data_IF_735554282280
#
_entry.id   IF_735554282280
#
_cell.length_a   1.000
_cell.length_b   1.000
_cell.length_c   1.000
_cell.angle_alpha   90.00
_cell.angle_beta   90.00
_cell.angle_gamma   90.00
#
_symmetry.space_group_name_H-M   'P 1'
#
loop_
_entity.id
_entity.type
_entity.pdbx_description
1 polymer ?
#
# COMPACT_ATOMS: atom_id res chain seq x y z
N UNK A 1 10.49 16.59 17.97
CA UNK A 1 10.49 15.56 17.47
C UNK A 1 10.02 14.90 18.23
N UNK A 2 9.26 13.51 18.18
CA UNK A 2 8.74 12.78 19.24
C UNK A 2 9.80 11.69 19.61
N UNK A 3 10.37 11.27 20.42
CA UNK A 3 11.62 10.54 20.98
C UNK A 3 11.16 8.82 20.29
N UNK A 4 11.40 8.05 20.21
CA UNK A 4 11.51 6.46 20.08
C UNK A 4 11.20 5.89 21.75
N UNK A 5 11.64 4.56 21.72
CA UNK A 5 12.11 3.58 22.44
C UNK A 5 13.41 4.98 23.16
N UNK A 6 14.46 4.56 22.38
CA UNK A 6 15.96 4.88 23.05
C UNK A 6 15.76 6.28 22.79
N UNK A 7 16.59 7.18 23.93
CA UNK A 7 16.94 8.37 23.34
C UNK A 7 17.85 9.17 22.11
N UNK A 8 17.58 8.33 21.39
CA UNK A 8 18.54 8.73 20.20
C UNK A 8 17.56 9.92 19.13
N UNK A 9 18.46 10.97 18.98
CA UNK A 9 18.06 11.70 18.35
C UNK A 9 18.57 11.97 16.90
N UNK A 10 17.75 12.45 15.58
CA UNK A 10 18.54 13.06 14.22
C UNK A 10 20.19 13.26 14.78
N UNK A 11 20.34 13.82 15.18
CA UNK A 11 21.30 15.02 15.93
C UNK A 11 22.56 13.93 16.15
N UNK A 12 22.33 12.67 16.65
CA UNK A 12 23.21 11.97 17.34
C UNK A 12 23.35 11.23 16.55
N UNK A 13 23.33 11.08 15.19
CA UNK A 13 23.83 10.13 14.01
C UNK A 13 25.58 10.63 13.81
N UNK A 14 26.39 9.82 14.32
CA UNK A 14 27.63 9.91 13.56
C UNK A 14 28.51 8.91 11.98
N UNK A 15 29.19 9.24 11.24
CA UNK A 15 29.64 7.95 10.51
C UNK A 15 29.71 6.68 11.98
N UNK A 16 30.76 6.57 12.48
CA UNK A 16 31.24 5.70 13.25
C UNK A 16 30.02 4.54 13.55
N UNK A 17 28.54 5.28 13.86
CA UNK A 17 27.58 4.46 14.67
C UNK A 17 27.04 3.67 12.94
N UNK A 18 27.26 4.52 11.90
CA UNK A 18 26.49 4.13 10.59
C UNK A 18 27.60 2.57 10.56
N UNK A 19 28.94 2.69 10.22
CA UNK A 19 29.77 1.47 10.54
C UNK A 19 29.44 0.67 11.37
N UNK A 20 28.83 1.12 12.79
CA UNK A 20 29.04 0.37 13.81
C UNK A 20 27.24 -0.83 13.02
N UNK A 21 26.62 -0.27 12.80
CA UNK A 21 25.10 -0.99 12.29
C UNK A 21 25.52 -1.65 10.93
N UNK A 22 26.19 -0.94 9.94
CA UNK A 22 27.02 -1.78 8.80
C UNK A 22 27.52 -3.20 9.47
N UNK A 23 28.58 -3.38 9.92
CA UNK A 23 29.42 -4.31 11.02
C UNK A 23 28.48 -4.82 11.27
N UNK A 24 27.50 -4.71 11.98
CA UNK A 24 26.08 -5.78 13.13
C UNK A 24 25.20 -6.36 11.97
N UNK A 25 25.17 -5.53 10.90
CA UNK A 25 24.16 -6.40 9.84
C UNK A 25 24.85 -7.38 8.77
N UNK A 26 26.70 -7.23 8.64
CA UNK A 26 27.28 -8.00 8.05
C UNK A 26 27.61 -9.66 8.64
N UNK A 27 27.45 -8.87 10.47
CA UNK A 27 27.89 -9.96 10.73
C UNK A 27 26.19 -10.66 11.31
N UNK A 28 25.56 -10.62 10.82
CA UNK A 28 24.02 -10.82 11.04
C UNK A 28 23.38 -10.67 12.46
N UNK A 29 24.31 -9.91 13.24
CA UNK A 29 23.75 -9.64 14.26
C UNK A 29 23.22 -8.58 15.29
N UNK A 30 22.59 -7.72 13.74
CA UNK A 30 21.92 -6.79 14.13
C UNK A 30 19.99 -7.40 14.92
N UNK A 31 19.73 -6.84 15.61
CA UNK A 31 18.76 -7.02 16.15
C UNK A 31 17.42 -5.73 16.52
N UNK A 32 16.17 -5.83 15.85
CA UNK A 32 15.48 -4.92 15.63
C UNK A 32 15.24 -4.59 17.16
N UNK A 33 14.49 -2.97 17.36
CA UNK A 33 14.04 -3.01 18.77
C UNK A 33 12.69 -2.94 18.80
N UNK A 34 11.55 -3.17 19.73
CA UNK A 34 10.48 -2.76 19.79
C UNK A 34 10.32 -1.62 19.21
N UNK A 35 8.62 -1.15 18.86
CA UNK A 35 8.62 -0.10 18.08
C UNK A 35 7.61 0.53 19.90
N UNK A 36 7.90 1.68 19.82
CA UNK A 36 6.71 2.30 21.39
C UNK A 36 5.27 2.66 20.58
N UNK A 37 4.62 2.01 21.26
CA UNK A 37 3.17 2.33 20.83
C UNK A 37 2.63 3.64 21.51
N UNK A 38 2.54 4.64 19.97
CA UNK A 38 1.65 6.09 20.97
C UNK A 38 0.39 5.92 20.46
N UNK A 39 -0.61 6.10 20.71
CA UNK A 39 -1.99 6.86 20.29
C UNK A 39 -2.08 8.08 19.79
N UNK A 40 -2.93 8.05 18.39
CA UNK A 40 -3.41 9.34 18.03
C UNK A 40 -4.69 9.49 17.80
N UNK A 41 -5.42 10.85 18.00
CA UNK A 41 -6.96 10.04 18.63
C UNK A 41 -7.34 10.89 16.63
N UNK A 42 -8.16 10.11 16.70
CA UNK A 42 -9.46 10.39 14.87
C UNK A 42 -10.23 11.40 15.43
N UNK A 43 -11.04 11.91 14.00
CA UNK A 43 -11.85 12.90 14.21
C UNK A 43 -13.14 12.43 15.10
N UNK A 44 -13.01 10.96 14.69
CA UNK A 44 -14.33 9.80 15.61
C UNK A 44 -14.42 9.21 16.28
N UNK A 45 -13.42 10.23 17.39
CA UNK A 45 -13.22 9.27 18.69
C UNK A 45 -12.33 8.12 19.03
N UNK A 46 -12.05 7.47 18.04
CA UNK A 46 -11.31 6.65 18.17
C UNK A 46 -9.62 6.46 18.00
N UNK A 47 -9.12 5.97 18.52
CA UNK A 47 -7.13 6.34 18.30
C UNK A 47 -7.43 5.20 17.56
N UNK A 48 -6.26 5.59 16.67
CA UNK A 48 -4.75 4.81 16.32
C UNK A 48 -3.63 4.42 16.67
N UNK A 49 -3.58 3.53 16.93
CA UNK A 49 -1.89 3.30 17.09
C UNK A 49 -1.14 2.98 16.32
N UNK A 50 0.41 3.91 16.93
CA UNK A 50 1.23 4.08 15.85
C UNK A 50 2.50 3.71 16.57
N UNK A 51 2.91 2.72 15.61
CA UNK A 51 4.51 2.47 16.52
C UNK A 51 5.79 3.22 16.25
N UNK A 52 6.20 3.83 16.89
CA UNK A 52 7.39 4.79 16.90
C UNK A 52 8.77 3.93 16.77
N UNK A 53 9.37 3.58 16.01
CA UNK A 53 10.78 2.86 16.23
C UNK A 53 11.54 3.72 16.20
N UNK A 54 12.92 3.62 16.65
CA UNK A 54 13.89 4.05 17.05
C UNK A 54 14.80 4.93 15.47
N UNK A 55 15.67 5.46 15.66
CA UNK A 55 16.30 6.66 14.80
C UNK A 55 16.77 5.43 13.62
N UNK A 56 17.75 4.70 14.22
CA UNK A 56 18.74 3.79 13.12
C UNK A 56 17.64 2.73 13.02
N UNK A 57 16.62 2.01 13.41
CA UNK A 57 15.93 1.12 13.15
C UNK A 57 14.76 1.60 11.89
N UNK A 58 14.29 3.21 12.10
CA UNK A 58 14.31 4.08 10.84
C UNK A 58 14.99 4.25 9.38
N UNK A 59 16.15 4.54 9.70
CA UNK A 59 17.47 4.80 8.97
C UNK A 59 17.46 3.47 8.16
N UNK A 60 17.46 2.17 8.87
CA UNK A 60 17.39 0.67 8.40
C UNK A 60 16.20 0.67 7.38
N UNK A 61 15.11 0.73 8.37
CA UNK A 61 14.24 0.60 7.52
C UNK A 61 13.79 1.71 6.18
N UNK A 62 14.06 2.61 6.26
CA UNK A 62 14.39 3.57 4.91
C UNK A 62 15.14 2.84 3.87
N UNK A 63 16.27 2.87 4.01
CA UNK A 63 16.97 1.96 3.59
C UNK A 63 16.47 0.22 2.41
N UNK A 64 15.98 -0.61 3.56
CA UNK A 64 15.31 -2.02 2.91
C UNK A 64 14.09 -1.16 2.12
N UNK A 65 13.21 0.29 2.43
CA UNK A 65 12.19 0.86 1.30
C UNK A 65 12.54 0.79 -0.01
N UNK A 66 13.95 2.01 0.12
CA UNK A 66 14.50 2.14 -1.12
C UNK A 66 14.70 1.31 -2.22
N UNK A 67 15.55 -0.38 -1.50
CA UNK A 67 15.85 -1.51 -2.42
C UNK A 67 14.55 -1.81 -2.87
N UNK A 68 13.53 -2.31 -2.04
CA UNK A 68 12.55 -2.53 -2.39
C UNK A 68 11.27 -1.99 -3.42
N UNK A 69 11.54 -0.73 -3.18
CA UNK A 69 10.54 -0.23 -4.13
C UNK A 69 11.81 -0.29 -5.45
N UNK A 70 13.07 0.20 -5.33
CA UNK A 70 13.61 -0.30 -6.74
C UNK A 70 13.84 -1.22 -7.65
N UNK A 71 12.99 -2.61 -7.03
CA UNK A 71 13.03 -3.81 -7.38
C UNK A 71 11.36 -4.05 -7.73
N UNK A 72 10.53 -3.83 -6.80
CA UNK A 72 8.81 -3.80 -6.99
C UNK A 72 8.14 -2.67 -7.93
N UNK A 73 8.72 -1.29 -7.50
CA UNK A 73 7.84 -0.48 -8.78
C UNK A 73 7.69 -0.87 -10.46
N UNK A 74 8.69 -1.30 -11.00
CA UNK A 74 8.39 -1.93 -12.05
C UNK A 74 7.65 -3.08 -12.20
N UNK A 75 7.40 -3.43 -11.23
CA UNK A 75 6.29 -4.82 -11.21
C UNK A 75 4.69 -4.65 -11.32
N UNK A 76 4.86 -3.82 -10.27
CA UNK A 76 3.37 -3.41 -9.93
C UNK A 76 2.42 -3.09 -11.46
N UNK A 77 1.31 -3.54 -10.68
CA UNK A 77 0.29 -3.15 -11.54
C UNK A 77 0.01 -1.66 -11.87
N UNK A 78 -0.20 -1.00 -13.83
CA UNK A 78 -0.39 0.34 -13.57
C UNK A 78 -1.78 0.85 -12.80
N UNK A 79 -2.75 -0.04 -12.47
CA UNK A 79 -4.04 0.14 -11.80
C UNK A 79 -4.08 0.41 -10.92
N UNK A 80 -2.84 0.13 -9.94
CA UNK A 80 -2.64 0.57 -8.48
C UNK A 80 -1.82 1.94 -8.22
N UNK A 81 -2.03 3.04 -6.83
CA UNK A 81 -1.59 4.03 -6.57
C UNK A 81 -1.57 3.96 -5.41
N UNK A 82 -1.95 3.13 -4.85
CA UNK A 82 -1.62 3.78 -3.28
C UNK A 82 0.23 3.82 -2.95
N UNK A 83 0.95 4.58 -2.02
CA UNK A 83 1.75 4.47 -1.41
C UNK A 83 3.03 3.83 -2.41
N UNK A 84 3.13 4.61 -3.84
CA UNK A 84 3.80 4.23 -4.79
C UNK A 84 4.57 5.89 -4.97
N UNK A 85 5.74 5.69 -5.37
CA UNK A 85 6.38 7.27 -6.07
C UNK A 85 5.75 7.70 -7.27
N UNK A 86 5.43 9.42 -6.99
CA UNK A 86 4.84 9.92 -8.35
C UNK A 86 2.98 9.18 -8.50
N UNK A 87 2.41 8.44 -7.81
CA UNK A 87 1.23 7.94 -8.03
C UNK A 87 0.45 8.33 -6.05
N UNK A 88 -1.11 9.00 -6.50
CA UNK A 88 -1.84 9.40 -5.56
C UNK A 88 -3.18 9.07 -5.83
N UNK A 89 -4.08 9.52 -4.87
CA UNK A 89 -5.95 9.73 -5.19
C UNK A 89 -6.12 10.70 -6.51
N UNK A 90 -5.36 11.30 -7.07
CA UNK A 90 -5.12 11.83 -8.06
C UNK A 90 -4.84 11.43 -8.90
N UNK A 91 -4.01 10.74 -9.35
CA UNK A 91 -3.68 9.68 -10.47
C UNK A 91 -4.93 8.62 -10.99
N UNK A 92 -5.68 7.71 -9.70
CA UNK A 92 -6.38 7.04 -9.33
C UNK A 92 -7.90 7.81 -9.85
N UNK A 93 -8.19 9.07 -9.85
CA UNK A 93 -9.09 9.36 -10.07
C UNK A 93 -9.39 10.04 -11.56
N UNK A 94 -7.93 10.54 -11.72
CA UNK A 94 -7.85 10.47 -13.69
C UNK A 94 -7.79 9.74 -14.54
N UNK A 95 -7.39 8.49 -13.92
CA UNK A 95 -7.53 6.79 -14.58
C UNK A 95 -8.77 6.86 -14.83
N UNK A 96 -9.77 6.84 -13.73
CA UNK A 96 -11.29 6.67 -13.69
C UNK A 96 -11.83 7.30 -14.67
N UNK A 97 -11.82 8.40 -15.01
CA UNK A 97 -11.75 9.79 -15.78
C UNK A 97 -11.88 9.15 -16.98
N UNK A 98 -10.50 9.10 -17.03
CA UNK A 98 -9.89 9.09 -18.75
C UNK A 98 -10.77 7.60 -19.28
N UNK A 99 -10.22 6.50 -18.37
CA UNK A 99 -10.51 5.18 -19.09
C UNK A 99 -11.65 4.46 -18.66
N UNK A 100 -12.42 4.91 -17.57
CA UNK A 100 -14.01 3.81 -17.29
C UNK A 100 -15.25 4.57 -17.96
N UNK A 101 -15.22 4.97 -19.26
CA UNK A 101 -16.42 5.38 -20.04
C UNK A 101 -17.39 4.93 -20.24
N UNK A 102 -18.53 5.05 -19.92
CA UNK A 102 -19.42 3.97 -19.75
C UNK A 102 -19.69 2.74 -18.77
N UNK A 103 -18.81 2.89 -17.64
CA UNK A 103 -19.03 2.04 -16.08
C UNK A 103 -20.74 2.59 -15.70
N UNK A 104 -21.29 1.79 -15.58
CA UNK A 104 -22.27 1.62 -14.70
C UNK A 104 -22.34 1.43 -13.29
N UNK A 105 -22.07 0.22 -12.54
CA UNK A 105 -21.86 -0.07 -11.99
C UNK A 105 -20.35 -0.21 -11.05
N UNK A 106 -20.68 0.46 -9.86
CA UNK A 106 -18.82 0.19 -9.10
C UNK A 106 -18.99 -0.35 -8.02
N UNK A 107 -18.13 -1.74 -7.66
CA UNK A 107 -17.70 -2.18 -6.45
C UNK A 107 -17.00 -1.80 -5.65
N UNK A 108 -17.38 -1.12 -4.47
CA UNK A 108 -16.15 -0.94 -3.85
C UNK A 108 -16.15 -2.09 -2.38
N UNK A 109 -14.76 -2.15 -2.23
CA UNK A 109 -14.27 -2.95 -1.37
C UNK A 109 -13.23 -2.30 -0.48
N UNK A 110 -13.31 -2.60 0.84
CA UNK A 110 -12.16 -2.47 1.75
C UNK A 110 -11.89 -3.57 2.64
N UNK A 111 -10.19 -3.77 2.75
CA UNK A 111 -9.42 -4.49 3.59
C UNK A 111 -9.50 -4.45 4.84
N UNK A 112 -10.78 -4.69 5.69
CA UNK A 112 -10.38 -4.61 6.99
C UNK A 112 -9.20 -4.84 7.83
N UNK A 113 -8.78 -3.99 8.26
CA UNK A 113 -7.25 -3.99 9.10
C UNK A 113 -6.17 -4.42 8.36
N UNK A 114 -6.25 -4.18 6.98
CA UNK A 114 -4.68 -4.54 6.14
C UNK A 114 -3.24 -5.00 6.76
N UNK A 115 -2.84 -3.80 7.69
CA UNK A 115 -1.62 -3.51 7.97
C UNK A 115 -1.43 -4.59 9.58
N UNK A 116 -2.78 -4.51 10.45
CA UNK A 116 -2.98 -5.57 11.66
C UNK A 116 -3.24 -6.47 11.63
N UNK A 117 -3.11 -7.31 10.06
CA UNK A 117 -3.99 -8.76 10.03
C UNK A 117 -2.75 -8.94 8.80
N UNK A 118 -1.72 -8.45 8.22
CA UNK A 118 -1.24 -8.72 7.70
C UNK A 118 -0.40 -10.31 8.06
N UNK A 119 -0.75 -11.65 7.16
CA UNK A 119 0.23 -12.67 7.63
C UNK A 119 1.65 -12.80 6.74
N UNK A 120 2.25 -12.88 8.46
CA UNK A 120 4.27 -12.96 8.36
C UNK A 120 4.70 -13.85 7.14
N UNK A 121 3.92 -14.84 7.33
CA UNK A 121 4.28 -16.28 6.76
C UNK A 121 4.07 -16.12 4.63
N UNK A 122 3.07 -15.61 4.29
CA UNK A 122 2.51 -14.82 3.36
C UNK A 122 3.15 -14.38 2.49
N UNK A 123 3.54 -12.97 3.78
CA UNK A 123 4.60 -11.70 3.12
C UNK A 123 6.05 -12.73 2.77
N UNK A 124 6.60 -13.39 3.66
CA UNK A 124 7.86 -13.67 3.19
C UNK A 124 7.64 -15.14 2.60
N UNK A 125 7.38 -15.82 1.78
CA UNK A 125 6.71 -16.48 0.96
C UNK A 125 7.14 -16.03 -0.38
N UNK A 126 6.00 -14.50 -0.28
CA UNK A 126 6.07 -13.90 -1.45
C UNK A 126 7.44 -13.02 -1.36
N UNK A 127 7.98 -12.57 -0.63
CA UNK A 127 9.16 -11.89 -0.55
C UNK A 127 10.41 -12.99 -1.29
N UNK A 128 10.54 -14.51 -0.88
CA UNK A 128 11.23 -15.06 -1.32
C UNK A 128 10.99 -15.62 -2.58
N UNK A 129 9.61 -15.81 -3.35
CA UNK A 129 9.59 -15.66 -4.90
C UNK A 129 10.33 -14.98 -5.69
N UNK A 130 10.85 -13.94 -5.26
CA UNK A 130 11.60 -12.83 -6.18
C UNK A 130 12.75 -12.62 -5.08
N UNK A 131 13.29 -12.38 -4.39
CA UNK A 131 14.78 -12.22 -3.44
C UNK A 131 15.19 -13.60 -2.68
N UNK A 132 16.38 -14.14 -3.19
CA UNK A 132 17.04 -15.33 -3.13
C UNK A 132 17.88 -15.04 -1.91
N UNK A 133 18.08 -13.91 -1.37
CA UNK A 133 18.99 -13.19 -0.06
C UNK A 133 17.95 -13.71 1.37
N UNK A 134 18.87 -14.96 1.51
CA UNK A 134 18.41 -15.17 2.86
C UNK A 134 18.66 -14.66 4.44
N UNK A 135 19.30 -13.75 4.05
CA UNK A 135 19.98 -12.74 5.04
C UNK A 135 18.89 -11.56 4.83
N UNK A 136 18.82 -11.11 3.82
CA UNK A 136 18.04 -10.18 3.70
C UNK A 136 16.67 -10.33 4.32
N UNK A 137 15.94 -11.73 3.98
CA UNK A 137 14.85 -12.07 4.47
C UNK A 137 14.20 -12.36 5.71
N UNK A 138 15.84 -13.10 6.16
CA UNK A 138 15.88 -13.05 7.64
C UNK A 138 15.93 -11.82 8.36
N UNK A 139 16.51 -11.02 7.93
CA UNK A 139 16.61 -9.28 8.22
C UNK A 139 14.74 -8.62 8.91
N UNK A 140 14.47 -8.84 7.26
CA UNK A 140 12.76 -8.35 7.36
C UNK A 140 11.48 -9.34 8.28
N UNK A 141 12.16 -10.92 8.58
CA UNK A 141 11.24 -11.54 9.66
C UNK A 141 11.88 -11.21 10.69
N UNK A 142 13.05 -10.86 11.10
CA UNK A 142 13.23 -10.11 12.15
C UNK A 142 12.42 -8.87 13.23
N UNK A 143 12.38 -7.93 11.95
CA UNK A 143 11.56 -6.95 11.83
C UNK A 143 10.17 -7.31 12.17
N UNK A 144 9.38 -8.20 11.22
CA UNK A 144 7.98 -8.00 11.69
C UNK A 144 7.93 -9.12 13.30
N UNK A 145 8.78 -9.52 13.43
CA UNK A 145 8.71 -10.54 15.06
C UNK A 145 9.29 -9.43 16.35
N UNK A 146 9.75 -8.17 15.96
CA UNK A 146 10.41 -7.04 16.77
C UNK A 146 9.25 -6.72 17.82
N UNK A 147 8.34 -7.28 17.46
CA UNK A 147 7.01 -6.55 18.34
C UNK A 147 7.06 -5.20 19.01
N UNK A 148 5.78 -4.50 19.79
CA UNK A 148 5.69 -3.37 20.22
C UNK A 148 5.82 -3.11 21.97
N UNK A 149 5.96 -1.98 22.26
CA UNK A 149 6.21 -2.12 23.44
C UNK A 149 4.57 -0.82 24.16
N UNK A 150 4.20 -0.96 24.73
CA UNK A 150 3.24 -0.71 25.14
C UNK A 150 2.26 0.03 26.78
N UNK A 151 2.79 0.75 27.47
CA UNK A 151 2.51 0.99 28.67
C UNK A 151 3.73 0.32 29.21
N UNK A 152 5.14 0.42 29.08
CA UNK A 152 6.34 -0.21 29.75
C UNK A 152 6.38 -1.86 29.69
N UNK A 153 4.61 -2.26 29.02
CA UNK A 153 4.89 -3.67 28.58
C UNK A 153 5.20 -4.40 27.30
N UNK A 154 6.17 -5.44 27.05
CA UNK A 154 6.43 -6.07 25.87
C UNK A 154 5.39 -7.09 25.07
N UNK A 155 4.88 -6.43 24.18
CA UNK A 155 3.93 -7.22 23.19
C UNK A 155 4.58 -7.67 21.75
N UNK A 156 4.57 -9.53 21.46
CA UNK A 156 4.76 -9.98 20.85
C UNK A 156 3.74 -9.75 19.61
N UNK A 157 4.38 -9.18 18.21
CA UNK A 157 3.69 -9.19 17.29
C UNK A 157 3.16 -10.42 16.46
N UNK A 158 2.19 -10.82 16.41
CA UNK A 158 1.51 -12.38 16.00
C UNK A 158 1.44 -12.43 14.52
N UNK A 159 0.88 -11.06 14.15
CA UNK A 159 0.35 -10.72 12.85
C UNK A 159 0.48 -9.19 12.85
N UNK A 160 0.37 -8.74 11.24
CA UNK A 160 0.43 -7.20 10.88
C UNK A 160 1.83 -6.59 10.56
N UNK A 161 1.62 -5.55 9.82
CA UNK A 161 3.43 -5.11 10.54
C UNK A 161 3.10 -3.93 11.46
N UNK A 162 4.61 -3.28 11.96
CA UNK A 162 4.59 -2.37 12.75
C UNK A 162 3.86 -0.73 12.03
N UNK A 163 2.20 -0.41 12.69
CA UNK A 163 1.88 0.64 11.72
C UNK A 163 2.55 2.42 12.35
N UNK A 164 3.39 2.75 11.43
CA UNK A 164 4.18 3.36 11.62
C UNK A 164 5.15 3.32 11.42
N UNK A 165 5.92 1.63 10.75
CA UNK A 165 7.51 1.61 10.04
C UNK A 165 7.36 2.14 8.73
N UNK A 166 8.12 2.71 8.11
CA UNK A 166 8.58 3.39 6.80
C UNK A 166 8.37 2.57 6.04
N UNK A 167 8.55 1.00 6.00
CA UNK A 167 8.91 -0.19 4.88
C UNK A 167 7.22 -1.04 5.19
N UNK A 168 6.52 -0.21 5.94
CA UNK A 168 4.57 -1.15 5.76
C UNK A 168 4.28 -1.01 4.67
N UNK A 169 3.90 0.38 4.73
CA UNK A 169 2.90 0.07 2.93
C UNK A 169 3.54 -0.32 1.87
N UNK A 170 5.54 -0.03 1.67
CA UNK A 170 6.08 -1.22 0.16
C UNK A 170 5.67 -2.79 0.79
N UNK A 171 5.29 -3.20 1.83
CA UNK A 171 5.58 -4.67 2.14
C UNK A 171 3.65 -4.91 1.81
N UNK A 172 2.94 -4.07 2.56
CA UNK A 172 1.75 -4.15 1.66
C UNK A 172 1.48 -4.55 0.40
N UNK A 173 1.62 -3.59 -0.31
CA UNK A 173 1.84 -3.32 -1.91
C UNK A 173 2.12 -5.04 -2.45
N UNK A 174 3.69 -5.47 -2.04
CA UNK A 174 3.92 -6.58 -2.42
C UNK A 174 2.94 -7.81 -2.44
N UNK A 175 2.50 -7.41 -1.12
CA UNK A 175 1.40 -8.39 -1.12
C UNK A 175 -0.17 -8.46 -1.71
N UNK A 176 -0.18 -7.21 -1.73
CA UNK A 176 -1.46 -6.11 -2.54
C UNK A 176 -1.26 -6.88 -4.20
N UNK A 177 0.11 -6.89 -4.83
CA UNK A 177 0.21 -6.70 -6.26
C UNK A 177 -0.04 -8.06 -6.78
N UNK A 178 0.04 -9.21 -5.86
CA UNK A 178 -0.48 -10.87 -6.35
C UNK A 178 -2.44 -11.02 -6.55
N UNK A 179 -2.95 -9.96 -5.63
CA UNK A 179 -4.50 -9.63 -5.93
C UNK A 179 -4.91 -9.18 -7.07
N UNK A 180 -4.01 -7.89 -7.26
CA UNK A 180 -4.29 -7.08 -8.18
C UNK A 180 -3.78 -8.07 -9.88
N UNK A 181 -2.99 -9.02 -9.79
CA UNK A 181 -2.53 -10.09 -10.52
C UNK A 181 -3.60 -11.03 -11.15
N UNK A 182 -4.19 -11.12 -9.95
CA UNK A 182 -5.20 -12.77 -9.45
C UNK A 182 -6.50 -11.68 -10.49
N UNK A 183 -6.80 -10.70 -10.23
CA UNK A 183 -7.68 -9.70 -11.00
C UNK A 183 -7.88 -9.73 -12.30
N UNK A 184 -6.54 -9.03 -12.54
CA UNK A 184 -6.11 -8.77 -13.71
C UNK A 184 -6.44 -9.91 -14.82
N UNK A 185 -5.74 -11.37 -14.28
CA UNK A 185 -5.42 -12.45 -15.42
C UNK A 185 -6.53 -13.36 -15.16
N UNK A 186 -6.96 -13.76 -14.13
CA UNK A 186 -7.70 -14.49 -13.81
C UNK A 186 -9.43 -14.14 -13.88
N UNK A 187 -9.92 -13.17 -12.83
CA UNK A 187 -11.38 -12.83 -12.93
C UNK A 187 -11.51 -11.67 -13.97
N UNK A 188 -10.90 -10.90 -14.41
CA UNK A 188 -11.17 -9.86 -15.79
C UNK A 188 -11.44 -11.21 -16.79
N UNK A 189 -10.51 -11.94 -17.44
CA UNK A 189 -10.40 -12.81 -18.52
C UNK A 189 -12.04 -13.73 -18.18
N UNK A 190 -11.96 -14.03 -16.98
CA UNK A 190 -13.24 -15.27 -16.81
C UNK A 190 -14.63 -14.78 -16.74
N UNK A 191 -14.40 -13.71 -16.68
CA UNK A 191 -15.97 -12.58 -16.59
C UNK A 191 -16.25 -11.88 -17.68
N UNK A 192 -15.70 -11.37 -18.09
CA UNK A 192 -15.57 -9.89 -18.81
C UNK A 192 -15.67 -11.03 -20.27
N UNK A 193 -16.92 -10.89 -20.91
CA UNK A 193 -17.16 -11.41 -22.08
C UNK A 193 -17.64 -10.38 -23.24
N UNK A 194 -16.77 -10.45 -24.54
CA UNK A 194 -16.42 -9.43 -25.45
C UNK A 194 -16.31 -8.14 -25.30
N UNK A 195 -15.83 -8.08 -26.72
CA UNK A 195 -15.14 -6.35 -26.46
C UNK A 195 -15.79 -4.94 -26.34
N UNK A 196 -17.46 -5.20 -26.48
CA UNK A 196 -18.37 -4.53 -25.90
C UNK A 196 -19.17 -4.71 -25.48
N UNK A 197 -20.24 -4.08 -24.34
CA UNK A 197 -21.14 -4.29 -23.50
C UNK A 197 -22.13 -4.55 -24.67
N UNK A 198 -23.41 -5.77 -24.67
CA UNK A 198 -24.39 -5.63 -25.06
C UNK A 198 -25.20 -4.55 -24.99
N UNK A 199 -25.66 -3.88 -25.93
CA UNK A 199 -26.50 -2.49 -25.78
C UNK A 199 -27.71 -2.95 -24.98
N UNK A 200 -28.57 -2.36 -23.84
CA UNK A 200 -29.43 -2.70 -23.05
C UNK A 200 -30.44 -1.90 -24.03
N UNK A 201 -31.32 -2.62 -24.25
CA UNK A 201 -32.91 -1.91 -25.22
C UNK A 201 -33.42 -1.04 -24.76
N UNK A 202 -33.42 -0.81 -23.00
CA UNK A 202 -33.96 0.11 -22.66
C UNK A 202 -33.51 1.59 -22.36
N UNK A 203 -31.96 1.64 -22.76
CA UNK A 203 -31.31 2.49 -22.79
C UNK A 203 -31.10 3.71 -24.04
N UNK A 204 -31.14 2.36 -25.06
CA UNK A 204 -31.33 2.97 -26.68
C UNK A 204 -32.23 3.54 -26.91
N UNK A 205 -33.74 3.25 -26.52
CA UNK A 205 -34.62 4.26 -26.49
C UNK A 205 -34.69 5.27 -25.81
N UNK A 206 -34.46 5.62 -24.49
CA UNK A 206 -34.02 6.86 -23.96
C UNK A 206 -33.01 7.96 -24.24
N UNK A 207 -32.11 7.14 -24.80
CA UNK A 207 -30.46 8.09 -25.30
C UNK A 207 -31.39 8.90 -26.99
N UNK A 208 -31.70 7.49 -27.69
CA UNK A 208 -32.06 8.25 -29.00
C UNK A 208 -33.53 9.48 -29.11
N UNK A 209 -34.44 8.87 -27.68
CA UNK A 209 -35.39 10.15 -27.35
C UNK A 209 -34.55 11.22 -26.86
N UNK A 210 -33.88 11.47 -26.32
CA UNK A 210 -33.02 12.61 -25.60
C UNK A 210 -31.94 13.20 -26.72
N UNK A 211 -31.52 12.41 -27.86
CA UNK A 211 -30.96 13.29 -29.06
C UNK A 211 -31.70 13.60 -30.15
N UNK A 212 -32.85 12.93 -30.09
CA UNK A 212 -33.81 13.74 -31.17
C UNK A 212 -34.56 14.89 -30.57
N UNK A 213 -35.01 15.37 -29.09
CA UNK A 213 -35.29 15.87 -28.17
C UNK A 213 -34.48 17.25 -28.60
N UNK A 214 -33.12 16.54 -27.99
CA UNK A 214 -31.70 18.27 -28.37
C UNK A 214 -31.45 18.81 -29.85
N UNK A 215 -32.22 17.54 -31.06
CA UNK A 215 -32.31 18.19 -32.26
C UNK A 215 -33.23 18.94 -32.65
N UNK A 216 -34.21 18.56 -31.91
CA UNK A 216 -35.52 19.61 -32.25
C UNK A 216 -35.51 20.73 -31.69
N UNK A 217 -34.73 20.85 -30.38
CA UNK A 217 -34.29 22.21 -29.84
C UNK A 217 -33.57 23.05 -30.51
N UNK A 218 -32.49 22.76 -30.98
CA UNK A 218 -31.32 23.52 -31.92
C UNK A 218 -32.33 24.32 -33.43
N UNK A 219 -33.23 23.23 -33.71
CA UNK A 219 -33.91 23.52 -35.14
C UNK A 219 -34.81 25.04 -35.07
N UNK A 220 -35.62 25.30 -33.67
CA UNK A 220 -35.91 25.48 -33.54
C UNK A 220 -35.21 27.35 -32.73
N UNK A 221 -34.55 27.66 -32.50
CA UNK A 221 -33.78 28.21 -32.11
C UNK A 221 -33.03 28.85 -33.03
N UNK A 222 -32.58 27.98 -34.05
CA UNK A 222 -31.90 28.71 -35.77
C UNK A 222 -32.99 29.37 -36.72
N UNK A 223 -34.20 29.58 -36.24
CA UNK A 223 -35.67 30.02 -36.91
C UNK A 223 -36.30 31.38 -36.26
N UNK A 224 -35.80 31.98 -35.16
CA UNK A 224 -36.59 33.28 -34.64
C UNK A 224 -35.32 34.02 -34.77
#
# INVERSE_FOLDING_TARGET
MTKGVTNETPDGMSLEKIDTIINTLREEKYRWKPARRVYIPKKNGKRRPLGMPTWSDKLLQEVIRSILEAYFEPQFSPHSHGFRPDRGCHTALREIYQNWSGTTWFIEGDISACFDKLDHQLLLNTLQEHIHDGRFINLIQNLLKAGYLEDWQFHKTHSGTPQGGIVSPILANILLDKLDKFVENVLIPKYTKGKTRKRNPFTRNSISSHIEQGKKGITKEQKS
#
